data_IF_991411170589
#
_entry.id   IF_991411170589
#
_cell.length_a   1.000
_cell.length_b   1.000
_cell.length_c   1.000
_cell.angle_alpha   90.00
_cell.angle_beta   90.00
_cell.angle_gamma   90.00
#
_symmetry.space_group_name_H-M   'P 1'
#
loop_
_entity.id
_entity.type
_entity.pdbx_description
1 polymer ?
#
# COMPACT_ATOMS: atom_id res chain seq x y z
N UNK A 1 -5.83 -14.72 20.35
CA UNK A 1 -4.95 -14.54 19.69
C UNK A 1 -4.20 -13.44 18.92
N UNK A 2 -3.18 -12.66 19.58
CA UNK A 2 -2.50 -11.43 19.53
C UNK A 2 -1.32 -12.21 18.90
N UNK A 3 -1.54 -11.05 17.52
CA UNK A 3 -0.55 -11.17 16.47
C UNK A 3 0.11 -10.19 16.10
N UNK A 4 1.79 -10.12 16.44
CA UNK A 4 2.68 -8.92 15.81
C UNK A 4 3.64 -9.11 14.83
N UNK A 5 3.05 -8.77 13.88
CA UNK A 5 4.38 -8.26 12.42
C UNK A 5 5.45 -7.39 12.64
N UNK A 6 6.56 -7.68 12.69
CA UNK A 6 7.71 -6.42 12.52
C UNK A 6 8.07 -5.64 11.86
N UNK A 7 7.44 -6.56 10.65
CA UNK A 7 7.76 -5.80 9.65
C UNK A 7 7.04 -4.37 8.65
N UNK A 8 5.83 -4.60 9.10
CA UNK A 8 4.37 -3.61 9.03
C UNK A 8 4.94 -2.78 9.44
N UNK A 9 5.45 -2.13 10.76
CA UNK A 9 6.13 -1.32 11.36
C UNK A 9 7.06 -0.59 11.36
N UNK A 10 7.81 -1.05 10.56
CA UNK A 10 9.53 -0.62 10.39
C UNK A 10 9.12 0.07 9.07
N UNK A 11 8.15 -0.19 8.00
CA UNK A 11 8.00 0.61 6.95
C UNK A 11 7.36 1.88 6.86
N UNK A 12 6.77 2.73 7.99
CA UNK A 12 5.74 3.32 7.85
C UNK A 12 6.65 4.72 8.64
N UNK A 13 7.28 4.47 9.61
CA UNK A 13 7.94 5.41 10.38
C UNK A 13 9.01 6.46 10.80
N UNK A 14 10.02 5.60 9.54
CA UNK A 14 10.87 6.27 8.55
C UNK A 14 12.26 6.94 9.90
N UNK A 15 13.06 6.01 10.18
CA UNK A 15 13.99 6.06 10.93
C UNK A 15 13.38 6.60 12.59
N UNK A 16 12.87 6.36 13.31
CA UNK A 16 13.02 6.61 15.13
C UNK A 16 13.11 5.65 15.74
N UNK A 17 14.14 4.70 15.69
CA UNK A 17 15.01 3.48 16.26
C UNK A 17 14.70 2.99 17.58
N UNK A 18 14.63 1.66 17.34
CA UNK A 18 14.37 0.50 18.00
C UNK A 18 13.36 0.56 19.57
N UNK A 19 13.11 1.96 20.60
CA UNK A 19 13.37 2.03 21.61
C UNK A 19 11.24 1.89 21.39
N UNK A 20 10.84 2.83 20.21
CA UNK A 20 9.12 3.25 19.94
C UNK A 20 8.61 1.39 19.69
N UNK A 21 9.26 0.96 18.94
CA UNK A 21 8.52 -0.31 18.14
C UNK A 21 9.20 -1.49 19.25
N UNK A 22 9.65 -1.38 20.40
CA UNK A 22 9.82 -2.85 20.94
C UNK A 22 8.56 -2.26 22.35
N UNK A 23 8.91 -0.91 22.53
CA UNK A 23 7.65 -0.12 23.42
C UNK A 23 6.13 -0.90 22.84
N UNK A 24 6.11 -0.82 21.15
CA UNK A 24 4.46 -1.64 21.13
C UNK A 24 4.30 -2.65 20.84
N UNK A 25 5.66 -3.45 20.55
CA UNK A 25 5.41 -5.04 21.13
C UNK A 25 5.05 -5.26 22.42
N UNK A 26 5.95 -4.90 23.44
CA UNK A 26 6.04 -5.49 24.75
C UNK A 26 5.00 -4.07 25.27
N UNK A 27 4.83 -3.42 25.03
CA UNK A 27 3.31 -2.67 25.52
C UNK A 27 2.03 -3.31 25.18
N UNK A 28 1.85 -3.89 23.98
CA UNK A 28 1.04 -4.91 23.13
C UNK A 28 0.71 -6.43 24.26
N UNK A 29 1.87 -6.56 24.96
CA UNK A 29 1.98 -7.98 25.40
C UNK A 29 1.76 -7.07 27.05
N UNK A 30 2.23 -6.27 27.85
CA UNK A 30 2.37 -6.26 28.92
C UNK A 30 0.43 -5.40 28.95
N UNK A 31 0.04 -5.04 28.37
CA UNK A 31 -1.31 -4.73 28.37
C UNK A 31 -2.57 -5.63 27.61
N UNK A 32 -2.14 -6.81 26.96
CA UNK A 32 -2.72 -8.01 26.73
C UNK A 32 -4.08 -8.15 28.02
N UNK A 33 -5.10 -8.13 27.89
CA UNK A 33 -6.14 -8.47 28.73
C UNK A 33 -5.50 -9.60 29.91
N UNK A 34 -5.85 -9.64 31.00
CA UNK A 34 -5.43 -10.57 31.78
C UNK A 34 -6.63 -11.45 31.69
N UNK A 35 -6.54 -12.48 31.53
CA UNK A 35 -7.57 -13.47 31.24
C UNK A 35 -8.18 -13.86 32.48
N UNK A 36 -9.44 -13.00 32.45
CA UNK A 36 -10.45 -13.20 33.31
C UNK A 36 -11.08 -14.33 33.51
N UNK A 37 -11.69 -15.24 34.45
CA UNK A 37 -12.14 -16.37 34.58
C UNK A 37 -13.19 -16.28 33.73
N UNK A 38 -13.58 -18.21 32.98
CA UNK A 38 -13.33 -18.82 33.22
C UNK A 38 -12.83 -20.27 31.83
N UNK A 39 -12.65 -19.46 30.90
CA UNK A 39 -12.37 -20.61 29.40
C UNK A 39 -11.37 -20.13 28.48
N UNK A 40 -11.24 -18.53 28.39
CA UNK A 40 -10.23 -18.22 27.31
C UNK A 40 -8.62 -18.11 27.88
N UNK A 41 -8.05 -19.09 27.06
CA UNK A 41 -6.60 -18.83 27.41
C UNK A 41 -6.00 -17.95 26.17
N UNK A 42 -4.97 -17.29 26.47
CA UNK A 42 -4.68 -15.81 25.69
C UNK A 42 -3.40 -16.45 25.21
N UNK A 43 -3.45 -16.43 23.90
CA UNK A 43 -1.87 -16.78 23.02
C UNK A 43 -1.28 -15.81 22.45
N UNK A 44 -0.10 -15.02 23.03
CA UNK A 44 0.55 -13.89 22.24
C UNK A 44 1.16 -14.90 21.38
N UNK A 45 1.80 -14.22 19.80
CA UNK A 45 2.48 -14.48 19.31
C UNK A 45 3.20 -13.44 18.12
N UNK A 46 4.33 -13.41 18.83
CA UNK A 46 5.10 -12.52 17.78
C UNK A 46 6.13 -13.55 16.64
N UNK A 47 5.62 -12.92 14.90
CA UNK A 47 5.94 -13.60 13.95
C UNK A 47 7.29 -12.69 13.41
N UNK A 48 8.41 -13.35 13.57
CA UNK A 48 9.74 -13.46 12.95
C UNK A 48 10.31 -13.99 11.14
N UNK A 49 8.70 -14.57 10.57
CA UNK A 49 9.40 -15.37 9.47
C UNK A 49 9.59 -14.67 8.61
N UNK A 50 9.59 -13.74 8.60
CA UNK A 50 9.74 -12.48 7.32
C UNK A 50 11.29 -12.34 7.38
N UNK A 51 12.04 -12.32 8.59
CA UNK A 51 12.85 -11.71 8.53
C UNK A 51 14.00 -12.47 7.60
N UNK A 52 15.19 -11.61 6.80
CA UNK A 52 15.75 -11.81 5.45
C UNK A 52 16.92 -12.50 6.20
N UNK A 53 16.76 -13.90 6.46
CA UNK A 53 18.67 -14.37 6.36
C UNK A 53 19.72 -14.11 5.78
N UNK A 54 19.54 -13.47 4.46
CA UNK A 54 20.29 -13.06 3.56
C UNK A 54 21.06 -11.65 3.24
N UNK A 55 20.34 -11.03 4.66
CA UNK A 55 20.88 -9.58 5.12
C UNK A 55 21.05 -9.80 6.37
N UNK A 56 21.95 -10.31 7.05
CA UNK A 56 22.17 -10.65 8.03
C UNK A 56 23.16 -9.24 8.61
N UNK A 57 24.26 -8.58 7.90
CA UNK A 57 24.47 -7.26 8.21
C UNK A 57 23.75 -6.12 8.56
N UNK A 58 22.16 -5.84 8.22
CA UNK A 58 21.26 -5.35 7.92
C UNK A 58 20.64 -4.79 9.18
N UNK A 59 20.39 -3.54 9.71
CA UNK A 59 19.64 -2.98 10.92
C UNK A 59 18.60 -3.82 11.21
N UNK A 60 18.11 -4.93 10.53
CA UNK A 60 16.70 -5.63 10.98
C UNK A 60 16.99 -6.36 12.48
N UNK A 61 18.59 -7.43 12.08
CA UNK A 61 19.17 -7.94 12.99
C UNK A 61 19.37 -7.32 14.66
N UNK A 62 19.80 -6.15 14.78
CA UNK A 62 19.50 -5.34 15.82
C UNK A 62 18.26 -4.73 16.51
N UNK A 63 17.69 -4.80 15.23
CA UNK A 63 15.79 -4.66 16.37
C UNK A 63 15.98 -5.69 16.76
N UNK A 64 15.65 -6.94 16.40
CA UNK A 64 15.67 -7.80 17.07
C UNK A 64 16.34 -8.62 18.07
N UNK A 65 17.83 -8.10 18.57
CA UNK A 65 18.64 -8.09 19.42
C UNK A 65 17.87 -7.22 20.51
N UNK A 66 17.46 -6.11 20.41
CA UNK A 66 17.02 -4.85 21.07
C UNK A 66 15.79 -5.27 22.02
N UNK A 67 14.50 -5.91 21.00
CA UNK A 67 13.39 -6.46 21.40
C UNK A 67 13.68 -7.49 22.21
N UNK A 68 14.86 -8.81 22.11
CA UNK A 68 14.63 -9.76 22.78
C UNK A 68 15.71 -9.51 24.42
N UNK A 69 16.32 -8.72 23.90
CA UNK A 69 17.09 -8.00 25.28
C UNK A 69 16.02 -7.39 26.28
N UNK A 70 15.10 -6.44 25.69
CA UNK A 70 14.01 -5.90 26.90
C UNK A 70 12.98 -6.93 27.19
N UNK A 71 12.74 -7.81 26.42
CA UNK A 71 11.97 -9.29 26.51
C UNK A 71 12.02 -9.63 27.71
N UNK A 72 13.61 -9.53 27.84
CA UNK A 72 14.40 -10.23 28.99
C UNK A 72 14.63 -9.64 30.55
N UNK A 73 14.44 -8.45 30.13
CA UNK A 73 14.53 -7.21 31.50
C UNK A 73 12.98 -7.06 32.15
N UNK A 74 12.30 -7.65 31.22
CA UNK A 74 10.60 -7.57 31.60
C UNK A 74 9.95 -8.82 32.13
N UNK A 75 11.06 -9.89 31.55
CA UNK A 75 10.26 -11.14 32.07
C UNK A 75 9.41 -11.52 32.98
N UNK A 76 9.54 -10.65 33.96
CA UNK A 76 8.65 -11.21 35.15
C UNK A 76 7.35 -10.23 35.21
N UNK A 77 7.30 -9.17 34.07
CA UNK A 77 6.25 -8.44 33.77
C UNK A 77 5.96 -9.15 33.12
N UNK A 78 6.05 -9.54 31.44
CA UNK A 78 5.06 -10.63 30.67
C UNK A 78 4.65 -11.42 31.37
N UNK A 79 5.47 -12.44 32.45
CA UNK A 79 4.39 -13.69 33.25
C UNK A 79 3.78 -13.18 33.91
N UNK A 80 3.71 -12.03 34.51
CA UNK A 80 2.42 -11.87 35.51
C UNK A 80 1.15 -10.78 34.54
N UNK A 81 1.78 -10.62 33.03
CA UNK A 81 0.46 -10.08 32.75
C UNK A 81 -0.51 -10.89 31.82
N UNK A 82 0.59 -11.62 31.12
CA UNK A 82 -0.14 -12.46 30.09
C UNK A 82 -0.86 -13.33 30.42
N UNK A 83 -0.43 -13.82 31.47
CA UNK A 83 -1.27 -15.28 32.22
C UNK A 83 -1.86 -16.26 31.15
N UNK A 84 -0.89 -16.81 29.94
CA UNK A 84 -1.01 -17.36 29.04
C UNK A 84 0.20 -17.74 28.26
N UNK A 85 0.29 -17.93 26.95
CA UNK A 85 1.44 -18.17 26.03
C UNK A 85 1.56 -17.56 25.12
N UNK A 86 2.93 -17.05 25.28
CA UNK A 86 3.85 -16.32 24.64
C UNK A 86 4.48 -17.39 23.23
N UNK A 87 4.27 -17.58 21.82
CA UNK A 87 4.69 -18.01 20.84
C UNK A 87 5.87 -17.60 20.49
N UNK A 88 7.33 -17.71 19.92
CA UNK A 88 7.68 -16.90 19.06
C UNK A 88 8.15 -17.89 17.82
N UNK A 89 7.45 -17.53 16.83
CA UNK A 89 7.63 -17.73 15.40
C UNK A 89 8.86 -17.55 14.69
N UNK A 90 10.16 -17.89 15.01
CA UNK A 90 11.43 -17.20 14.38
C UNK A 90 12.53 -18.66 13.63
N UNK A 91 12.68 -18.10 12.44
CA UNK A 91 13.89 -18.31 11.70
C UNK A 91 14.86 -18.92 12.43
N UNK A 92 15.94 -19.91 12.03
CA UNK A 92 17.17 -20.22 12.48
C UNK A 92 18.15 -19.35 13.26
N UNK A 93 17.99 -18.46 12.20
CA UNK A 93 19.04 -16.95 12.58
C UNK A 93 18.51 -16.44 13.58
N UNK A 94 17.49 -16.07 13.83
CA UNK A 94 16.63 -15.20 15.07
C UNK A 94 16.82 -15.80 16.14
N UNK A 95 16.57 -16.90 16.04
CA UNK A 95 16.29 -18.46 16.98
C UNK A 95 17.58 -18.03 18.19
N UNK A 96 18.81 -18.12 17.27
CA UNK A 96 20.47 -18.22 17.83
C UNK A 96 20.07 -16.66 18.74
N UNK A 97 19.71 -15.70 18.06
CA UNK A 97 19.74 -14.56 18.79
C UNK A 97 19.12 -14.64 20.26
N UNK A 98 17.83 -15.09 19.66
CA UNK A 98 16.93 -14.98 21.18
C UNK A 98 17.28 -15.64 21.97
N UNK A 99 18.30 -17.04 21.86
CA UNK A 99 18.52 -17.42 22.96
C UNK A 99 19.80 -16.82 23.35
N UNK A 100 20.36 -16.07 22.68
CA UNK A 100 21.40 -15.22 23.46
C UNK A 100 20.76 -13.97 24.11
N UNK A 101 20.05 -13.49 23.69
CA UNK A 101 19.67 -12.15 23.92
C UNK A 101 18.88 -12.32 25.35
N UNK A 102 17.72 -13.29 25.07
CA UNK A 102 17.06 -13.79 26.04
C UNK A 102 16.47 -14.61 26.87
N UNK A 103 17.50 -15.58 27.33
CA UNK A 103 18.25 -16.30 28.00
C UNK A 103 16.71 -16.94 29.28
N UNK A 104 16.48 -15.51 29.96
CA UNK A 104 15.41 -15.89 30.95
C UNK A 104 13.85 -16.34 30.50
N UNK A 105 13.94 -15.18 29.72
CA UNK A 105 12.64 -15.64 28.87
C UNK A 105 12.42 -17.37 27.82
N UNK A 106 13.47 -17.35 27.47
CA UNK A 106 13.64 -18.84 26.66
C UNK A 106 13.78 -20.14 28.13
N UNK A 107 13.89 -19.72 29.11
CA UNK A 107 13.59 -20.56 30.41
C UNK A 107 12.72 -20.97 30.97
N UNK A 108 11.28 -20.26 30.66
CA UNK A 108 10.01 -20.49 31.29
C UNK A 108 9.39 -21.28 30.61
N UNK A 109 9.33 -22.52 31.07
CA UNK A 109 8.29 -23.34 30.71
C UNK A 109 7.91 -23.58 29.23
N UNK A 110 9.62 -23.01 28.75
CA UNK A 110 9.26 -23.26 27.05
C UNK A 110 9.46 -24.34 26.29
N UNK A 111 8.84 -24.92 25.25
CA UNK A 111 8.97 -25.86 24.37
C UNK A 111 9.16 -25.35 22.98
N UNK A 112 9.96 -25.99 22.11
CA UNK A 112 10.59 -25.58 21.07
C UNK A 112 10.66 -26.78 19.84
N UNK A 113 9.55 -26.41 19.15
CA UNK A 113 8.67 -26.83 18.09
C UNK A 113 9.59 -26.75 16.84
N UNK A 114 10.33 -27.36 16.40
CA UNK A 114 10.55 -27.69 15.07
C UNK A 114 10.23 -27.60 14.05
N UNK A 115 9.93 -27.00 13.24
CA UNK A 115 8.88 -27.07 12.02
C UNK A 115 9.93 -27.25 10.56
N UNK A 116 10.01 -28.79 10.17
CA UNK A 116 11.03 -28.73 8.82
C UNK A 116 10.37 -28.44 8.14
N UNK A 117 11.17 -27.54 7.06
CA UNK A 117 10.82 -27.03 5.75
C UNK A 117 9.80 -27.34 4.66
N UNK A 118 8.44 -27.40 4.77
CA UNK A 118 7.59 -28.19 3.94
C UNK A 118 6.31 -28.80 5.15
N UNK A 119 6.49 -28.29 6.93
CA UNK A 119 5.60 -28.99 7.73
C UNK A 119 4.99 -27.49 8.08
N UNK A 120 5.33 -26.25 7.92
CA UNK A 120 4.86 -24.92 7.87
C UNK A 120 4.15 -24.74 6.32
N UNK A 121 2.96 -24.47 6.14
CA UNK A 121 2.23 -24.56 5.21
C UNK A 121 2.43 -23.11 4.76
N UNK A 122 3.21 -23.60 3.33
CA UNK A 122 3.26 -22.89 2.56
C UNK A 122 2.14 -21.65 1.90
N UNK A 123 1.24 -21.04 2.74
CA UNK A 123 0.30 -19.89 2.86
C UNK A 123 0.59 -19.56 0.90
N UNK A 124 0.00 -19.15 0.19
CA UNK A 124 0.38 -19.24 -1.31
C UNK A 124 -0.08 -17.60 -1.88
N UNK A 125 -0.80 -16.96 -0.71
CA UNK A 125 -1.12 -15.91 -0.90
C UNK A 125 -1.00 -15.88 0.70
N UNK A 126 0.31 -15.63 1.34
CA UNK A 126 0.34 -14.49 2.65
C UNK A 126 -0.60 -13.36 2.68
N UNK A 127 -1.57 -13.85 3.57
CA UNK A 127 -2.50 -12.72 3.97
C UNK A 127 -1.15 -11.59 4.37
N UNK A 128 -0.93 -10.37 3.68
CA UNK A 128 -0.64 -9.66 5.06
C UNK A 128 -1.84 -9.75 6.05
N UNK A 129 -1.44 -10.48 7.32
CA UNK A 129 -2.11 -10.98 8.55
C UNK A 129 -3.17 -9.63 8.44
N UNK A 130 -4.37 -9.95 8.08
CA UNK A 130 -5.73 -8.15 7.74
C UNK A 130 -5.61 -8.63 9.45
N UNK A 131 -5.12 -7.40 9.94
CA UNK A 131 -5.78 -7.37 11.70
C UNK A 131 -6.69 -7.61 11.79
N UNK A 132 -6.93 -8.89 12.35
CA UNK A 132 -8.49 -9.34 12.28
C UNK A 132 -8.95 -8.78 12.80
N UNK A 133 -7.97 -7.70 14.27
CA UNK A 133 -8.89 -6.34 14.66
C UNK A 133 -8.39 -5.39 14.10
N UNK A 134 -8.60 -4.64 13.21
CA UNK A 134 -8.30 -3.33 12.64
C UNK A 134 -7.29 -3.33 13.15
N UNK A 135 -6.29 -2.73 12.55
CA UNK A 135 -4.83 -1.86 12.67
C UNK A 135 -5.47 -0.46 12.22
N UNK A 136 -6.28 -0.27 14.07
CA UNK A 136 -6.83 1.08 13.60
C UNK A 136 -5.73 2.50 14.49
N UNK A 137 -5.26 2.80 13.31
CA UNK A 137 -4.20 4.03 13.81
C UNK A 137 -5.06 4.83 14.61
N UNK A 138 -6.03 5.12 14.91
CA UNK A 138 -6.91 5.40 15.49
C UNK A 138 -7.08 5.36 16.58
N UNK A 139 -6.85 4.17 17.62
CA UNK A 139 -6.51 3.16 18.94
C UNK A 139 -5.18 3.69 19.04
N UNK A 140 -4.33 3.36 18.23
CA UNK A 140 -2.55 4.14 18.79
C UNK A 140 -2.36 5.46 18.87
N UNK A 141 -3.15 6.27 18.06
CA UNK A 141 -3.65 7.40 18.56
C UNK A 141 -4.04 8.04 20.02
N UNK A 142 -5.27 7.44 20.16
CA UNK A 142 -6.21 7.33 21.46
C UNK A 142 -5.43 6.29 21.99
N UNK A 143 -4.63 5.61 22.21
CA UNK A 143 -3.78 4.94 23.39
C UNK A 143 -2.62 6.16 24.01
N UNK A 144 -2.01 6.89 22.49
CA UNK A 144 -1.18 8.09 22.65
C UNK A 144 -1.15 9.31 23.77
N UNK A 145 -2.62 9.57 23.11
CA UNK A 145 -3.33 10.32 23.56
C UNK A 145 -3.71 10.41 25.39
N UNK A 146 -4.40 9.51 25.80
CA UNK A 146 -4.38 8.78 26.76
C UNK A 146 -3.06 8.38 27.80
N UNK A 147 -2.01 8.13 27.24
CA UNK A 147 -1.12 8.19 27.89
C UNK A 147 -0.41 9.63 28.18
N UNK A 148 -0.46 10.47 27.20
CA UNK A 148 0.18 12.00 27.25
C UNK A 148 -1.32 12.80 28.04
N UNK A 149 -2.38 12.45 28.48
CA UNK A 149 -3.62 12.72 29.29
C UNK A 149 -3.41 12.18 30.62
N UNK A 150 -2.76 11.18 30.88
CA UNK A 150 -2.71 10.43 32.16
C UNK A 150 -1.33 10.76 33.14
N UNK A 151 -0.12 10.97 31.68
CA UNK A 151 1.61 11.04 32.69
C UNK A 151 1.65 12.29 33.47
N UNK A 152 1.66 12.50 35.02
CA UNK A 152 2.10 13.50 35.49
C UNK A 152 3.07 14.40 35.16
N UNK A 153 4.31 13.79 34.39
CA UNK A 153 5.04 14.77 34.26
C UNK A 153 4.70 15.66 33.07
N UNK A 154 4.18 15.85 32.72
CA UNK A 154 3.31 16.73 31.77
C UNK A 154 2.89 17.93 31.98
N UNK A 155 3.09 19.12 31.33
CA UNK A 155 2.48 20.61 31.76
C UNK A 155 0.87 20.64 31.83
N UNK A 156 0.13 20.79 32.40
CA UNK A 156 -1.67 20.85 32.84
C UNK A 156 -2.15 20.98 31.31
N UNK A 157 -1.20 21.91 30.76
CA UNK A 157 -1.89 21.92 29.12
C UNK A 157 -2.00 21.05 28.22
N UNK A 158 -0.98 20.76 28.00
CA UNK A 158 -0.90 19.68 27.09
C UNK A 158 -1.52 18.46 27.60
N UNK A 159 -1.95 17.85 28.88
CA UNK A 159 -2.81 16.97 29.22
C UNK A 159 -4.15 17.42 28.61
N UNK A 160 -4.73 18.56 29.38
CA UNK A 160 -5.60 19.33 28.90
C UNK A 160 -6.16 19.27 27.66
N UNK A 161 -5.25 19.60 26.13
CA UNK A 161 -5.42 19.61 25.14
C UNK A 161 -5.44 17.82 24.56
N UNK A 162 -5.15 16.78 24.84
CA UNK A 162 -5.04 15.61 24.69
C UNK A 162 -6.35 14.48 25.26
N UNK A 163 -7.25 15.51 26.51
CA UNK A 163 -8.23 15.02 26.76
C UNK A 163 -9.41 15.59 25.80
N UNK A 164 -9.55 16.64 25.32
CA UNK A 164 -9.88 17.51 24.64
C UNK A 164 -10.16 16.87 23.41
N UNK A 165 -9.15 16.06 22.61
CA UNK A 165 -8.83 15.69 21.67
C UNK A 165 -9.85 14.35 21.37
N UNK A 166 -9.59 13.61 22.83
CA UNK A 166 -10.28 12.19 22.92
C UNK A 166 -11.61 12.81 22.97
N UNK A 167 -12.60 13.87 23.06
CA UNK A 167 -13.66 14.26 23.09
C UNK A 167 -14.48 14.34 21.81
N UNK A 168 -14.19 14.39 20.75
CA UNK A 168 -14.42 14.88 19.38
C UNK A 168 -14.60 13.01 18.96
N UNK A 169 -15.66 12.47 18.48
CA UNK A 169 -15.83 11.80 17.73
C UNK A 169 -15.25 11.53 16.14
N UNK A 170 -14.60 10.66 15.76
CA UNK A 170 -13.60 10.96 14.51
C UNK A 170 -13.91 11.11 13.36
N UNK A 171 -14.43 12.20 12.93
CA UNK A 171 -15.36 11.88 11.56
C UNK A 171 -14.78 10.84 10.21
N UNK A 172 -15.96 10.33 9.94
CA UNK A 172 -15.11 9.09 9.15
C UNK A 172 -14.70 9.83 7.66
N UNK A 173 -13.80 9.87 7.42
CA UNK A 173 -13.37 10.15 6.11
C UNK A 173 -13.41 9.71 4.84
N UNK A 174 -14.16 9.94 3.64
CA UNK A 174 -14.59 9.72 2.34
C UNK A 174 -13.62 8.49 1.98
N UNK A 175 -11.95 8.77 2.18
CA UNK A 175 -10.61 8.20 1.34
C UNK A 175 -10.54 6.86 2.56
N UNK A 176 -10.69 6.54 3.44
CA UNK A 176 -10.51 5.42 3.92
C UNK A 176 -11.34 4.38 3.66
N UNK A 177 -12.31 4.50 2.72
CA UNK A 177 -13.26 3.37 2.07
C UNK A 177 -12.46 2.73 0.38
N UNK A 178 -11.45 3.95 0.36
CA UNK A 178 -10.88 3.94 -1.42
C UNK A 178 -9.88 2.85 -0.85
N UNK A 179 -8.89 3.18 -0.22
CA UNK A 179 -7.71 2.17 -0.04
C UNK A 179 -8.40 0.61 -0.05
N UNK A 180 -9.04 0.44 0.72
CA UNK A 180 -9.86 -1.26 0.84
C UNK A 180 -9.78 -1.35 -0.07
N UNK A 181 -10.59 -0.76 -1.29
CA UNK A 181 -11.33 -1.07 -2.51
C UNK A 181 -10.21 -1.09 -3.51
N UNK A 182 -8.86 -0.58 -3.54
CA UNK A 182 -8.04 -0.89 -4.48
C UNK A 182 -7.48 -2.19 -4.44
N UNK A 183 -6.76 -2.38 -2.84
CA UNK A 183 -6.25 -3.63 -2.68
C UNK A 183 -7.14 -5.05 -3.05
N UNK A 184 -8.59 -5.13 -3.06
CA UNK A 184 -9.29 -6.05 -3.21
C UNK A 184 -9.65 -6.32 -4.79
N UNK A 185 -9.74 -4.94 -5.81
CA UNK A 185 -9.39 -4.76 -7.16
C UNK A 185 -8.09 -5.49 -7.78
N UNK A 186 -7.17 -5.45 -7.12
CA UNK A 186 -5.48 -5.87 -7.62
C UNK A 186 -5.37 -7.21 -7.32
N UNK A 187 -5.93 -7.88 -5.88
CA UNK A 187 -5.94 -9.17 -5.77
C UNK A 187 -7.25 -10.14 -6.57
N UNK A 188 -7.58 -9.35 -6.87
CA UNK A 188 -8.97 -10.27 -7.38
C UNK A 188 -8.39 -10.35 -8.88
N UNK A 189 -8.09 -9.55 -9.48
CA UNK A 189 -7.30 -9.39 -10.85
C UNK A 189 -5.77 -10.45 -10.90
N UNK A 190 -5.03 -10.36 -9.83
CA UNK A 190 -4.22 -11.19 -9.60
C UNK A 190 -4.74 -12.89 -9.78
N UNK A 191 -5.55 -13.07 -8.78
CA UNK A 191 -6.46 -14.29 -8.46
C UNK A 191 -7.17 -15.04 -10.17
N UNK A 192 -7.29 -14.02 -10.91
CA UNK A 192 -8.16 -14.19 -12.29
C UNK A 192 -7.03 -14.91 -13.24
N UNK A 193 -5.85 -13.92 -13.51
CA UNK A 193 -4.73 -14.61 -13.96
C UNK A 193 -4.09 -15.38 -13.78
N UNK A 194 -3.76 -16.08 -12.41
CA UNK A 194 -3.22 -17.33 -12.03
C UNK A 194 -4.19 -18.92 -12.51
N UNK A 195 -5.66 -18.20 -12.35
CA UNK A 195 -6.68 -19.42 -12.86
C UNK A 195 -6.89 -19.36 -14.10
N UNK A 196 -6.30 -18.61 -15.01
CA UNK A 196 -6.37 -18.25 -16.27
C UNK A 196 -5.44 -19.17 -17.43
N UNK A 197 -4.32 -19.13 -16.61
CA UNK A 197 -2.89 -19.36 -17.09
C UNK A 197 -2.15 -20.53 -16.53
N UNK A 198 -1.52 -21.23 -16.74
CA UNK A 198 -0.06 -21.42 -16.42
C UNK A 198 0.72 -20.48 -16.47
N UNK A 199 2.29 -20.51 -16.04
CA UNK A 199 2.97 -19.72 -16.12
C UNK A 199 3.13 -19.55 -17.44
N UNK A 200 3.60 -20.93 -18.21
CA UNK A 200 4.57 -20.57 -19.32
C UNK A 200 3.22 -20.18 -20.27
N UNK A 201 2.12 -20.91 -19.90
CA UNK A 201 1.04 -20.28 -21.18
C UNK A 201 0.85 -18.36 -21.11
N UNK A 202 1.27 -18.24 -19.41
CA UNK A 202 0.97 -16.14 -19.24
C UNK A 202 2.09 -15.99 -19.81
N UNK A 203 3.30 -16.18 -20.10
CA UNK A 203 4.60 -15.77 -20.78
C UNK A 203 4.50 -15.91 -22.45
N UNK A 204 3.81 -16.79 -22.81
CA UNK A 204 3.51 -17.11 -24.28
C UNK A 204 2.52 -16.01 -24.46
N UNK A 205 1.31 -16.12 -24.14
CA UNK A 205 0.49 -15.25 -24.12
C UNK A 205 0.59 -13.79 -24.12
N UNK A 206 1.87 -13.22 -23.04
CA UNK A 206 2.14 -11.87 -23.29
C UNK A 206 3.10 -11.68 -24.20
N UNK A 207 3.97 -12.61 -24.74
CA UNK A 207 5.28 -12.46 -25.83
C UNK A 207 4.12 -12.57 -27.00
N UNK A 208 2.69 -12.79 -26.90
CA UNK A 208 2.32 -13.13 -28.19
C UNK A 208 1.10 -11.62 -28.43
N UNK A 209 0.66 -11.01 -27.38
CA UNK A 209 -0.08 -9.89 -27.36
C UNK A 209 0.44 -8.47 -26.47
N UNK A 210 1.82 -8.45 -26.48
CA UNK A 210 2.12 -7.09 -25.32
C UNK A 210 3.67 -6.70 -26.64
N UNK A 211 3.54 -5.36 -26.25
CA UNK A 211 5.09 -4.77 -27.23
C UNK A 211 6.20 -5.53 -26.32
N UNK A 212 7.72 -5.76 -26.92
CA UNK A 212 8.53 -6.07 -26.55
C UNK A 212 8.95 -5.45 -24.82
N UNK A 213 8.27 -4.05 -24.96
CA UNK A 213 9.28 -3.10 -23.60
C UNK A 213 7.98 -3.75 -22.38
N UNK A 214 7.24 -4.60 -22.50
CA UNK A 214 6.36 -5.32 -21.47
C UNK A 214 7.13 -6.61 -20.72
N UNK A 215 7.71 -7.13 -22.37
CA UNK A 215 7.89 -8.57 -21.97
C UNK A 215 9.66 -8.44 -20.97
N UNK A 216 10.47 -7.53 -21.64
CA UNK A 216 11.87 -6.67 -21.11
C UNK A 216 11.44 -5.84 -19.40
N UNK A 217 10.26 -5.79 -19.39
CA UNK A 217 10.21 -5.37 -18.11
C UNK A 217 9.89 -5.95 -16.63
N UNK A 218 9.57 -7.67 -17.59
CA UNK A 218 9.20 -8.42 -16.36
C UNK A 218 10.58 -9.29 -16.40
N UNK A 219 10.51 -10.32 -14.86
CA UNK A 219 11.49 -11.00 -14.90
C UNK A 219 11.66 -12.46 -15.12
N UNK A 220 12.66 -12.75 -15.88
CA UNK A 220 13.10 -13.90 -16.29
C UNK A 220 12.67 -15.44 -15.95
N UNK A 221 13.23 -14.88 -14.66
CA UNK A 221 13.20 -16.25 -14.22
C UNK A 221 12.54 -15.84 -12.65
N UNK A 222 11.07 -15.55 -12.20
CA UNK A 222 10.13 -15.51 -11.23
C UNK A 222 9.47 -16.46 -10.66
N UNK A 223 9.24 -16.86 -9.60
CA UNK A 223 7.94 -17.34 -8.78
C UNK A 223 6.98 -17.21 -9.62
N UNK A 224 5.75 -17.99 -9.92
CA UNK A 224 4.41 -17.72 -10.94
C UNK A 224 3.88 -16.41 -9.64
N UNK A 225 3.66 -15.88 -9.06
CA UNK A 225 2.52 -15.02 -8.15
C UNK A 225 3.67 -14.17 -8.54
N UNK A 226 4.98 -13.73 -7.76
CA UNK A 226 5.67 -12.37 -7.77
C UNK A 226 5.55 -12.10 -9.73
N UNK A 227 5.92 -13.44 -10.70
CA UNK A 227 5.68 -12.90 -12.14
C UNK A 227 4.30 -12.50 -12.06
N UNK A 228 3.35 -12.48 -11.68
CA UNK A 228 1.45 -11.92 -12.03
C UNK A 228 1.81 -10.62 -11.50
N UNK A 229 2.46 -10.83 -10.09
CA UNK A 229 2.28 -9.28 -9.60
C UNK A 229 3.27 -8.47 -10.31
N UNK A 230 4.09 -8.95 -10.82
CA UNK A 230 5.20 -7.60 -11.51
C UNK A 230 4.46 -7.09 -12.80
N UNK A 231 3.70 -8.06 -13.69
CA UNK A 231 2.91 -8.44 -14.62
C UNK A 231 2.04 -7.05 -14.20
N UNK A 232 0.86 -7.46 -13.58
CA UNK A 232 0.28 -6.49 -13.07
C UNK A 232 0.57 -4.97 -13.01
N UNK A 233 1.53 -4.84 -11.60
CA UNK A 233 2.16 -3.73 -11.89
C UNK A 233 3.05 -3.04 -13.06
N UNK A 234 3.62 -3.90 -13.99
CA UNK A 234 4.21 -3.46 -15.57
C UNK A 234 2.36 -2.79 -16.37
N UNK A 235 1.71 -3.42 -16.28
CA UNK A 235 0.27 -3.05 -16.88
C UNK A 235 0.07 -1.99 -15.92
N UNK A 236 -0.21 -1.43 -14.88
CA UNK A 236 -0.28 -0.39 -14.07
C UNK A 236 0.14 0.93 -14.59
N UNK A 237 1.50 0.51 -14.67
CA UNK A 237 2.76 1.65 -14.54
C UNK A 237 2.82 2.17 -16.15
N UNK A 238 2.19 0.79 -17.43
CA UNK A 238 2.82 1.24 -18.64
C UNK A 238 1.49 1.63 -19.13
N UNK A 239 -0.18 1.96 -17.80
CA UNK A 239 -1.24 1.94 -18.99
C UNK A 239 -2.38 1.02 -19.52
N UNK A 240 -1.69 -0.05 -19.76
CA UNK A 240 -2.32 -1.01 -20.23
C UNK A 240 -3.02 -1.91 -19.70
N UNK A 241 -3.63 -1.67 -18.28
CA UNK A 241 -4.62 -2.16 -17.49
C UNK A 241 -5.98 -1.25 -17.74
N UNK A 242 -6.40 -1.75 -19.36
CA UNK A 242 -7.54 -1.43 -19.76
C UNK A 242 -8.26 -1.91 -20.26
N UNK A 243 -9.71 -1.57 -20.91
CA UNK A 243 -10.50 -2.31 -21.92
C UNK A 243 -10.20 -2.78 -23.04
N UNK A 244 -8.93 -2.68 -23.20
CA UNK A 244 -8.20 -3.47 -24.22
C UNK A 244 -7.69 -4.78 -23.65
N UNK A 245 -6.66 -4.90 -22.84
CA UNK A 245 -6.11 -5.96 -22.08
C UNK A 245 -7.91 -7.12 -21.86
N UNK A 246 -8.37 -6.29 -21.13
CA UNK A 246 -9.92 -7.43 -20.80
C UNK A 246 -10.43 -8.18 -22.17
N UNK A 247 -10.59 -7.18 -22.96
CA UNK A 247 -10.85 -7.47 -24.22
C UNK A 247 -9.83 -8.99 -24.87
N UNK A 248 -8.49 -8.74 -24.69
CA UNK A 248 -7.45 -9.61 -24.74
C UNK A 248 -7.83 -11.42 -24.02
N UNK A 249 -7.77 -10.97 -22.89
CA UNK A 249 -8.17 -12.04 -21.63
C UNK A 249 -9.40 -12.57 -22.65
N UNK A 250 -10.90 -12.16 -22.83
CA UNK A 250 -11.61 -12.66 -23.17
C UNK A 250 -11.76 -13.52 -24.40
N UNK A 251 -11.28 -13.03 -25.14
CA UNK A 251 -10.92 -13.74 -26.80
C UNK A 251 -9.92 -14.98 -26.16
N UNK A 252 -9.05 -14.85 -25.51
CA UNK A 252 -8.11 -16.24 -25.35
C UNK A 252 -9.03 -17.07 -24.33
N UNK A 253 -9.69 -16.89 -23.26
CA UNK A 253 -10.32 -17.39 -22.45
C UNK A 253 -12.03 -17.12 -22.15
N UNK A 254 -12.76 -17.85 -24.03
CA UNK A 254 -14.28 -17.43 -24.33
C UNK A 254 -14.58 -17.83 -22.47
N UNK A 255 -14.77 -19.08 -22.34
CA UNK A 255 -15.40 -19.90 -21.30
C UNK A 255 -15.70 -19.22 -20.19
N UNK A 256 -14.44 -18.37 -19.77
CA UNK A 256 -14.29 -17.64 -18.46
C UNK A 256 -14.99 -16.24 -18.77
N UNK A 257 -15.61 -15.74 -19.78
CA UNK A 257 -15.94 -14.45 -19.49
C UNK A 257 -16.51 -13.86 -18.64
N UNK A 258 -17.68 -14.46 -18.15
CA UNK A 258 -18.38 -13.91 -16.79
C UNK A 258 -17.04 -13.61 -15.95
N UNK A 259 -16.31 -14.34 -15.26
CA UNK A 259 -15.54 -14.17 -14.12
C UNK A 259 -15.01 -13.13 -14.54
N UNK A 260 -13.85 -12.69 -15.99
CA UNK A 260 -13.35 -11.46 -16.52
C UNK A 260 -13.96 -10.44 -15.98
N UNK A 261 -15.62 -10.57 -16.93
CA UNK A 261 -16.31 -8.92 -16.37
C UNK A 261 -16.69 -8.80 -15.38
N UNK A 262 -16.41 -9.38 -14.35
CA UNK A 262 -16.58 -9.48 -12.78
C UNK A 262 -15.60 -8.32 -12.51
N UNK A 263 -14.27 -8.92 -12.51
CA UNK A 263 -12.67 -8.47 -12.55
C UNK A 263 -12.55 -6.94 -13.23
N UNK A 264 -12.99 -7.41 -13.76
CA UNK A 264 -13.01 -5.63 -15.15
C UNK A 264 -13.55 -4.50 -14.84
N UNK A 265 -15.36 -4.81 -13.34
CA UNK A 265 -15.53 -3.95 -13.11
C UNK A 265 -15.21 -3.49 -11.99
N UNK A 266 -14.38 -4.39 -10.67
CA UNK A 266 -13.63 -3.73 -9.52
C UNK A 266 -12.71 -3.21 -10.18
N UNK A 267 -12.02 -3.32 -11.22
CA UNK A 267 -10.69 -2.83 -11.74
C UNK A 267 -11.18 -1.56 -12.70
N UNK A 268 -12.25 -1.05 -13.15
CA UNK A 268 -12.56 0.22 -13.75
C UNK A 268 -11.75 1.11 -13.32
N UNK A 269 -12.41 2.11 -11.29
CA UNK A 269 -11.40 2.68 -11.02
C UNK A 269 -10.23 3.15 -11.21
N UNK A 270 -9.74 1.84 -11.47
CA UNK A 270 -8.22 1.91 -11.51
C UNK A 270 -7.52 1.94 -12.84
N UNK A 271 -8.73 1.92 -13.90
CA UNK A 271 -7.57 1.92 -15.43
C UNK A 271 -7.07 2.84 -15.41
N UNK A 272 -5.89 2.82 -16.07
CA UNK A 272 -5.12 4.14 -16.76
C UNK A 272 -5.78 5.15 -17.37
N UNK A 273 -6.11 6.25 -17.38
CA UNK A 273 -7.19 7.13 -18.58
C UNK A 273 -5.77 7.69 -19.26
N UNK A 274 -4.50 6.96 -19.51
CA UNK A 274 -3.93 7.02 -20.63
C UNK A 274 -3.70 6.83 -21.83
N UNK A 275 -4.93 6.39 -22.29
CA UNK A 275 -5.49 6.48 -24.00
C UNK A 275 -5.44 7.96 -24.01
N UNK A 276 -5.98 8.80 -23.19
CA UNK A 276 -5.51 10.26 -23.66
C UNK A 276 -4.86 11.33 -23.55
N UNK A 277 -3.78 10.92 -22.64
CA UNK A 277 -2.87 12.12 -22.77
C UNK A 277 -2.01 11.05 -23.92
N UNK A 278 -1.71 9.48 -24.28
CA UNK A 278 -0.84 9.50 -25.05
C UNK A 278 -1.82 9.42 -26.63
N UNK A 279 -2.80 9.52 -26.69
CA UNK A 279 -3.75 10.19 -27.65
C UNK A 279 -3.63 11.90 -28.51
N UNK A 280 -3.79 12.54 -27.15
CA UNK A 280 -3.44 13.49 -27.28
C UNK A 280 -1.84 14.12 -28.14
N UNK A 281 -1.30 12.97 -28.03
CA UNK A 281 -0.08 13.71 -28.23
C UNK A 281 0.06 13.19 -29.83
N UNK A 282 -0.71 11.93 -29.80
CA UNK A 282 -0.63 11.15 -31.26
C UNK A 282 -1.50 11.25 -31.92
N UNK A 283 -3.02 11.54 -31.70
CA UNK A 283 -4.83 12.40 -31.92
C UNK A 283 -3.93 13.11 -31.73
N UNK A 284 -4.71 14.60 -32.67
CA UNK A 284 -5.08 15.82 -32.43
C UNK A 284 -6.52 16.45 -31.93
N UNK A 285 -7.12 15.68 -30.99
CA UNK A 285 -7.90 16.11 -30.75
C UNK A 285 -8.57 18.01 -30.49
N UNK A 286 -9.97 17.51 -31.62
CA UNK A 286 -9.92 19.30 -31.57
C UNK A 286 -10.44 19.86 -29.88
N UNK A 287 -10.90 20.45 -29.64
CA UNK A 287 -10.66 21.19 -27.91
C UNK A 287 -12.18 20.81 -27.45
N UNK A 288 -13.49 20.91 -28.26
CA UNK A 288 -14.74 19.80 -28.01
C UNK A 288 -14.14 18.16 -27.89
N UNK A 289 -13.83 17.80 -28.54
CA UNK A 289 -14.02 16.18 -28.33
C UNK A 289 -12.74 16.06 -27.13
N UNK A 290 -12.04 16.55 -26.62
CA UNK A 290 -10.79 16.26 -25.32
C UNK A 290 -12.29 17.23 -24.44
N UNK A 291 -12.60 17.91 -24.85
CA UNK A 291 -13.57 18.19 -23.28
C UNK A 291 -14.83 17.03 -22.93
N UNK A 292 -15.48 16.91 -24.23
CA UNK A 292 -16.06 15.19 -24.21
C UNK A 292 -15.48 13.77 -23.42
N UNK A 293 -14.43 13.93 -23.82
CA UNK A 293 -13.44 12.74 -23.37
C UNK A 293 -13.56 13.09 -21.81
N UNK A 294 -13.16 14.12 -21.70
CA UNK A 294 -12.56 14.71 -19.98
C UNK A 294 -13.76 15.10 -19.16
N UNK A 295 -15.29 15.16 -19.71
CA UNK A 295 -16.47 15.21 -18.87
C UNK A 295 -16.57 13.60 -18.69
N UNK A 296 -16.38 12.61 -19.23
CA UNK A 296 -16.98 11.37 -18.77
C UNK A 296 -15.78 10.75 -18.14
N UNK A 297 -14.75 10.97 -17.90
CA UNK A 297 -13.23 10.75 -16.70
C UNK A 297 -14.39 11.08 -15.03
N UNK A 298 -14.01 9.86 -14.38
CA UNK A 298 -14.20 10.31 -13.00
C UNK A 298 -13.37 11.55 -12.42
N UNK A 299 -13.94 11.95 -10.89
CA UNK A 299 -12.96 12.75 -10.52
C UNK A 299 -11.38 12.15 -10.65
N UNK A 300 -11.41 11.27 -9.92
CA UNK A 300 -10.12 10.83 -9.85
C UNK A 300 -9.12 10.21 -11.11
N UNK A 301 -10.06 9.83 -11.95
CA UNK A 301 -9.04 9.63 -13.61
C UNK A 301 -8.87 11.50 -13.79
N UNK A 302 -9.88 12.52 -13.41
CA UNK A 302 -9.67 14.00 -13.99
C UNK A 302 -8.19 14.21 -13.17
N UNK A 303 -8.16 13.67 -12.07
CA UNK A 303 -6.98 14.55 -10.59
C UNK A 303 -5.56 13.68 -11.92
N UNK A 304 -5.75 12.21 -11.88
CA UNK A 304 -4.39 11.38 -12.50
C UNK A 304 -4.20 12.02 -13.92
N UNK A 305 -4.86 12.64 -14.67
CA UNK A 305 -4.45 13.30 -16.18
C UNK A 305 -3.81 14.30 -15.54
N UNK A 306 -4.13 14.98 -14.82
CA UNK A 306 -3.36 16.39 -13.94
C UNK A 306 -2.38 16.12 -13.56
N UNK A 307 -2.10 15.08 -13.01
CA UNK A 307 -0.64 14.47 -12.05
C UNK A 307 0.39 14.33 -13.46
N UNK A 308 -0.25 13.38 -14.51
CA UNK A 308 0.65 13.07 -15.68
C UNK A 308 1.15 13.63 -16.73
N UNK A 309 0.18 15.05 -16.43
CA UNK A 309 0.08 16.32 -17.36
C UNK A 309 1.39 17.01 -16.42
N UNK A 310 1.11 17.15 -15.43
CA UNK A 310 2.50 18.07 -14.38
C UNK A 310 3.97 16.99 -14.38
N UNK A 311 3.85 16.07 -14.79
CA UNK A 311 4.83 15.20 -15.09
C UNK A 311 5.72 15.17 -16.12
N UNK A 312 4.65 15.42 -17.16
CA UNK A 312 5.83 15.52 -18.21
C UNK A 312 6.07 17.00 -18.64
N UNK A 313 5.72 17.76 -17.71
CA UNK A 313 6.10 19.44 -17.93
C UNK A 313 5.25 19.72 -18.92
N UNK A 314 4.05 19.75 -18.51
CA UNK A 314 2.52 20.12 -19.60
C UNK A 314 1.99 21.58 -18.61
N UNK A 315 1.89 22.81 -19.05
CA UNK A 315 1.84 23.92 -18.57
C UNK A 315 0.92 24.16 -19.45
N UNK A 316 -0.17 25.25 -18.78
CA UNK A 316 -1.25 25.99 -19.41
C UNK A 316 -0.78 27.42 -19.81
N UNK A 317 -0.93 28.07 -20.93
CA UNK A 317 -0.44 29.41 -21.09
C UNK A 317 -1.93 29.73 -20.52
N UNK A 318 -1.01 31.07 -19.54
CA UNK A 318 -2.40 32.09 -18.96
C UNK A 318 -2.43 32.67 -19.53
N UNK A 319 -3.89 32.59 -20.71
CA UNK A 319 -4.17 33.93 -21.46
C UNK A 319 -5.28 34.66 -20.41
N UNK A 320 -4.69 35.80 -20.25
CA UNK A 320 -5.91 36.73 -19.89
C UNK A 320 -6.74 37.26 -20.71
N UNK A 321 -8.62 36.96 -20.57
CA UNK A 321 -9.21 36.89 -21.44
C UNK A 321 -9.41 38.85 -21.21
N UNK A 322 -9.10 39.86 -21.98
CA UNK A 322 -8.78 40.87 -21.86
C UNK A 322 -8.42 41.44 -23.54
N UNK A 323 -9.24 42.07 -24.12
CA UNK A 323 -9.30 42.80 -25.23
C UNK A 323 -7.95 42.99 -25.89
N UNK A 324 -7.77 43.14 -27.05
CA UNK A 324 -6.63 43.59 -28.12
C UNK A 324 -5.39 44.40 -27.63
N UNK A 325 -4.69 44.08 -27.79
CA UNK A 325 -3.09 44.88 -27.75
C UNK A 325 -2.16 43.63 -28.02
N UNK A 326 -1.60 43.44 -28.95
CA UNK A 326 -0.67 42.58 -29.54
C UNK A 326 1.18 43.03 -29.00
N UNK A 327 1.68 43.05 -27.80
CA UNK A 327 2.71 43.17 -27.26
C UNK A 327 2.94 42.84 -26.18
N UNK A 328 3.81 41.79 -26.48
CA UNK A 328 4.41 40.92 -24.74
C UNK A 328 3.90 40.26 -23.88
N UNK A 329 3.67 39.21 -24.18
CA UNK A 329 2.96 38.32 -23.09
C UNK A 329 3.95 37.75 -22.48
N UNK A 330 4.08 37.99 -21.60
CA UNK A 330 5.03 37.09 -20.86
C UNK A 330 4.44 36.21 -20.65
N UNK A 331 5.01 35.12 -20.85
CA UNK A 331 4.49 33.42 -20.57
C UNK A 331 4.37 33.01 -19.50
N UNK A 332 3.76 33.58 -18.20
CA UNK A 332 3.59 32.53 -16.94
C UNK A 332 2.78 31.56 -16.85
N UNK A 333 3.84 30.43 -16.91
CA UNK A 333 3.45 29.08 -17.03
C UNK A 333 2.67 29.22 -15.71
N UNK A 334 1.18 28.13 -15.24
CA UNK A 334 1.01 27.97 -14.73
C UNK A 334 0.23 26.08 -14.70
N UNK A 335 1.03 25.53 -13.50
CA UNK A 335 0.76 23.97 -13.09
C UNK A 335 -0.60 23.77 -13.33
N UNK A 336 -0.98 22.92 -13.95
CA UNK A 336 -1.96 22.08 -14.33
C UNK A 336 -2.70 21.61 -12.95
N UNK A 337 -2.27 21.63 -12.31
CA UNK A 337 -2.95 21.10 -10.44
C UNK A 337 -3.53 22.34 -10.02
N UNK A 338 -2.98 23.38 -10.37
CA UNK A 338 -3.18 25.12 -10.28
C UNK A 338 -4.38 25.53 -11.31
N UNK A 339 -4.24 25.42 -12.14
CA UNK A 339 -5.43 25.26 -13.44
C UNK A 339 -6.95 24.98 -12.72
N UNK A 340 -6.33 23.39 -12.33
CA UNK A 340 -8.27 22.60 -12.09
C UNK A 340 -8.54 23.00 -11.03
N UNK A 341 -7.74 23.90 -9.62
CA UNK A 341 -8.75 24.35 -8.60
C UNK A 341 -9.37 25.59 -9.02
N UNK A 342 -9.43 26.01 -10.11
CA UNK A 342 -10.27 27.53 -10.65
C UNK A 342 -11.62 27.07 -11.19
N UNK A 343 -12.27 25.70 -10.73
CA UNK A 343 -13.56 25.59 -11.27
C UNK A 343 -13.96 25.09 -12.18
N UNK A 344 -15.12 25.07 -13.04
CA UNK A 344 -15.41 24.48 -14.00
C UNK A 344 -15.01 24.76 -15.34
N UNK A 345 -14.92 26.28 -15.42
CA UNK A 345 -13.67 26.82 -16.66
C UNK A 345 -12.15 26.24 -16.36
N UNK A 346 -11.84 25.60 -15.04
CA UNK A 346 -10.52 24.60 -15.43
C UNK A 346 -10.63 23.72 -16.57
N UNK A 347 -11.31 23.22 -16.58
CA UNK A 347 -11.56 21.58 -17.31
C UNK A 347 -11.56 22.48 -19.04
N UNK A 348 -11.60 23.17 -19.44
CA UNK A 348 -11.54 24.02 -20.27
C UNK A 348 -10.27 24.57 -20.92
N UNK A 349 -9.89 25.15 -19.82
CA UNK A 349 -8.62 25.33 -19.72
C UNK A 349 -7.39 24.42 -19.88
N UNK A 350 -7.61 23.40 -19.23
CA UNK A 350 -7.26 21.85 -19.33
C UNK A 350 -7.26 21.18 -20.77
N UNK A 351 -8.30 21.39 -21.56
CA UNK A 351 -8.68 21.10 -22.87
C UNK A 351 -7.76 21.61 -24.00
N UNK A 352 -7.77 22.68 -23.56
CA UNK A 352 -6.78 23.95 -24.42
C UNK A 352 -5.39 23.85 -24.72
N UNK A 353 -4.69 23.59 -23.20
CA UNK A 353 -3.48 23.33 -22.93
C UNK A 353 -3.51 22.12 -23.45
N UNK A 354 -3.53 21.12 -23.35
CA UNK A 354 -3.72 19.77 -23.84
C UNK A 354 -3.70 19.79 -25.32
N UNK A 355 -4.32 20.34 -26.19
CA UNK A 355 -4.91 20.46 -27.47
C UNK A 355 -3.41 21.36 -28.10
N UNK A 356 -3.22 22.45 -27.47
CA UNK A 356 -1.93 22.98 -28.01
C UNK A 356 -0.19 22.77 -27.72
N UNK A 357 -0.26 21.67 -27.01
CA UNK A 357 1.05 20.76 -27.28
C UNK A 357 0.94 19.62 -28.24
N UNK A 358 -0.07 19.16 -28.71
CA UNK A 358 -0.23 18.03 -29.63
C UNK A 358 0.19 18.97 -30.78
N UNK A 359 -0.08 20.24 -31.43
CA UNK A 359 0.64 20.90 -32.20
C UNK A 359 1.96 21.42 -31.88
N UNK A 360 2.81 21.41 -31.08
CA UNK A 360 3.66 21.98 -31.05
C UNK A 360 5.25 21.23 -30.40
N UNK A 361 5.27 20.08 -30.93
CA UNK A 361 6.09 18.90 -30.50
C UNK A 361 6.98 19.09 -31.92
N UNK A 362 8.00 19.59 -31.88
CA UNK A 362 9.29 19.19 -32.93
C UNK A 362 9.57 17.96 -33.69
N UNK A 363 9.46 17.48 -34.56
CA UNK A 363 9.40 16.08 -35.59
C UNK A 363 11.05 15.04 -34.99
#
# INVERSE_FOLDING_TARGET
MLVYDPHVTTRESGSLRDEAWVEGVLGAILRAPAANAEDAAVVAVIDGTDFDETDIDSRELLSWEFLFHHMNEQRNAIAGTLHGTLALALPPALVRVFLEEAPDVASIRSDVIRLDAGQIPKHPDRPHLTSGMGYAPELLREAALRRLAADPRLESEAREHARQSLAVPPAVSVEESFATSHGNAMHALFSLLMSLFSIDEMRRWIASRFEREVLYSLPDRAPPESFALEFINTLKRLGLLDEHFFALLRAERPRRKSEIDRVEVLCRPYLPVRPLVKAATRWKPTPGELMDALLKLSREQIAQVVRLADDEGISAPITRSGAAHTKMVHRTRMPVRELVSQGPEALQRLADALVILGYHRPV
#
